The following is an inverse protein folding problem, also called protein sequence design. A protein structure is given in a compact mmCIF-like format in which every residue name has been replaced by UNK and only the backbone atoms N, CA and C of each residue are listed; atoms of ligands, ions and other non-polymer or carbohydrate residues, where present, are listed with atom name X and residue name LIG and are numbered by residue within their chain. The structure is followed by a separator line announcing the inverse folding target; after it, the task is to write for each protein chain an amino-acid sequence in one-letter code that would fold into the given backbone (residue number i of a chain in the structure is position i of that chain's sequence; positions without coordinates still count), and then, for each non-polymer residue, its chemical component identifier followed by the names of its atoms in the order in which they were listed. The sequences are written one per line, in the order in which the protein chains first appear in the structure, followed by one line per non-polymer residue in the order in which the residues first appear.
data_IF_708698082083
#
_entry.id   IF_708698082083
#
_cell.length_a   1.000
_cell.length_b   1.000
_cell.length_c   1.000
_cell.angle_alpha   90.00
_cell.angle_beta   90.00
_cell.angle_gamma   90.00
#
_symmetry.space_group_name_H-M   'P 1'
#
loop_
_entity.id
_entity.type
_entity.pdbx_description
1 polymer ?
#
# COMPACT_ATOMS: atom_id res chain seq x y z
N UNK A 1 -0.74 3.33 -5.41
CA UNK A 1 -1.78 2.35 -6.37
C UNK A 1 -2.25 1.19 -5.97
N UNK A 2 -3.56 1.03 -5.82
CA UNK A 2 -4.26 0.07 -5.73
C UNK A 2 -4.36 -1.02 -7.09
N UNK A 3 -4.15 -2.33 -6.55
CA UNK A 3 -3.94 -3.49 -7.57
C UNK A 3 -5.35 -3.39 -8.31
N UNK A 4 -6.20 -3.85 -9.29
CA UNK A 4 -6.89 -4.38 -9.75
C UNK A 4 -7.23 -5.76 -9.25
N UNK A 5 -8.52 -5.81 -8.66
CA UNK A 5 -8.95 -7.71 -8.85
C UNK A 5 -9.60 -7.71 -9.79
N UNK A 6 -9.58 -9.00 -10.66
CA UNK A 6 -10.44 -9.70 -11.03
C UNK A 6 -11.60 -10.49 -10.50
N UNK A 7 -13.12 -10.80 -11.26
CA UNK A 7 -14.16 -11.46 -10.92
C UNK A 7 -13.45 -12.34 -10.12
N UNK A 8 -12.72 -13.48 -10.23
CA UNK A 8 -11.84 -14.43 -9.80
C UNK A 8 -11.05 -14.49 -8.50
N UNK A 9 -9.89 -13.32 -9.02
CA UNK A 9 -9.09 -12.68 -7.07
C UNK A 9 -10.13 -12.46 -6.40
N UNK A 10 -11.24 -11.82 -6.76
CA UNK A 10 -12.04 -11.59 -5.58
C UNK A 10 -13.15 -12.64 -4.59
N UNK A 11 -13.40 -13.42 -5.63
CA UNK A 11 -14.13 -14.57 -5.19
C UNK A 11 -12.93 -15.47 -4.19
N UNK A 12 -11.55 -15.58 -4.72
CA UNK A 12 -10.91 -16.45 -4.32
C UNK A 12 -10.24 -15.55 -2.90
N UNK A 13 -10.07 -14.44 -2.81
CA UNK A 13 -9.41 -13.63 -1.51
C UNK A 13 -10.74 -14.22 -0.53
N UNK A 14 -12.21 -14.18 -0.81
CA UNK A 14 -13.14 -13.97 0.32
C UNK A 14 -13.50 -15.83 0.68
N UNK A 15 -13.02 -16.50 -0.23
CA UNK A 15 -13.28 -17.96 0.20
C UNK A 15 -11.73 -18.56 0.88
N UNK A 16 -10.77 -17.48 0.90
CA UNK A 16 -9.66 -18.13 1.86
C UNK A 16 -9.32 -16.69 2.57
N UNK A 17 -10.37 -16.09 3.30
CA UNK A 17 -10.21 -14.81 4.23
C UNK A 17 -9.37 -14.11 3.80
N UNK A 18 -8.37 -13.75 3.02
CA UNK A 18 -7.39 -13.00 2.66
C UNK A 18 -7.74 -11.35 2.51
N UNK A 19 -7.72 -10.41 3.60
CA UNK A 19 -8.17 -9.33 2.61
C UNK A 19 -7.43 -8.69 1.67
N UNK A 20 -7.86 -7.65 0.70
CA UNK A 20 -7.31 -6.96 -0.16
C UNK A 20 -5.67 -6.72 0.09
N UNK A 21 -6.55 -5.90 0.96
CA UNK A 21 -5.00 -5.32 1.42
C UNK A 21 -3.81 -6.03 1.72
N UNK A 22 -3.85 -7.27 2.37
CA UNK A 22 -2.83 -8.34 3.30
C UNK A 22 -2.06 -8.36 1.30
N UNK A 23 -2.82 -9.21 -0.05
CA UNK A 23 -2.54 -9.07 -0.80
C UNK A 23 -1.63 -7.54 -1.72
N UNK A 24 -2.23 -7.01 -1.22
CA UNK A 24 -1.02 -5.45 -1.53
C UNK A 24 -0.03 -5.28 -0.79
N UNK A 25 0.14 -6.26 0.27
CA UNK A 25 0.93 -5.76 1.56
C UNK A 25 2.04 -7.13 0.74
N UNK A 26 1.83 -8.49 0.61
CA UNK A 26 2.59 -9.02 -0.44
C UNK A 26 3.05 -8.55 -1.96
N UNK A 27 2.56 -7.73 -2.31
CA UNK A 27 3.34 -7.04 -3.36
C UNK A 27 4.06 -5.70 -3.47
N UNK A 28 3.80 -5.46 -2.22
CA UNK A 28 5.12 -4.45 -1.80
C UNK A 28 6.11 -4.60 -1.08
N UNK A 29 5.92 -6.14 -0.26
CA UNK A 29 6.95 -6.31 0.55
C UNK A 29 7.04 -7.70 0.41
N UNK A 30 6.87 -8.25 -0.51
CA UNK A 30 6.80 -9.90 -0.89
C UNK A 30 8.33 -9.85 -1.91
N UNK A 31 8.66 -11.29 -1.87
CA UNK A 31 9.47 -11.80 -2.92
C UNK A 31 8.23 -11.93 -4.23
N UNK A 32 8.82 -11.66 -5.63
CA UNK A 32 8.28 -12.29 -6.77
C UNK A 32 8.93 -13.67 -7.20
N UNK A 33 8.62 -14.43 -7.74
CA UNK A 33 8.68 -15.19 -8.70
C UNK A 33 7.40 -15.46 -9.57
N UNK A 34 8.94 -15.78 -10.91
CA UNK A 34 8.27 -15.53 -12.48
C UNK A 34 7.90 -17.11 -12.73
N UNK A 35 6.75 -16.83 -12.72
CA UNK A 35 5.90 -17.97 -13.23
C UNK A 35 5.86 -18.66 -15.27
N UNK A 36 6.51 -17.17 -15.64
CA UNK A 36 6.31 -17.60 -17.37
C UNK A 36 4.69 -17.16 -17.67
N UNK A 37 4.61 -16.89 -19.03
CA UNK A 37 3.74 -16.55 -19.64
C UNK A 37 3.22 -14.83 -19.05
N UNK A 38 3.91 -13.69 -18.57
CA UNK A 38 3.73 -12.54 -17.57
C UNK A 38 3.13 -12.73 -16.42
N UNK A 39 2.71 -14.27 -15.80
CA UNK A 39 2.49 -14.17 -14.60
C UNK A 39 3.57 -14.37 -13.64
N UNK A 40 3.57 -14.08 -12.55
CA UNK A 40 3.85 -13.34 -11.12
C UNK A 40 3.23 -14.24 -10.02
N UNK A 41 3.94 -14.66 -9.24
CA UNK A 41 3.83 -15.51 -7.81
C UNK A 41 4.09 -14.09 -6.68
N UNK A 42 3.58 -13.80 -5.63
CA UNK A 42 4.14 -12.76 -4.53
C UNK A 42 3.54 -13.62 -3.40
N UNK A 43 4.59 -13.76 -2.39
CA UNK A 43 4.84 -14.18 -1.53
C UNK A 43 5.46 -13.82 -0.56
N UNK A 44 5.02 -13.51 1.26
CA UNK A 44 6.21 -13.14 2.11
C UNK A 44 7.12 -13.65 2.61
N UNK A 45 8.20 -13.01 2.45
CA UNK A 45 9.40 -13.83 3.04
C UNK A 45 9.48 -13.30 4.69
N UNK A 46 10.72 -13.78 5.14
CA UNK A 46 11.19 -13.27 6.75
C UNK A 46 11.37 -11.90 6.72
N UNK A 47 12.51 -11.32 5.23
CA UNK A 47 13.00 -10.53 5.44
C UNK A 47 11.84 -9.06 5.18
N UNK A 48 10.56 -9.45 4.11
CA UNK A 48 9.69 -8.44 4.02
C UNK A 48 8.71 -8.18 4.85
N UNK A 49 8.54 -9.88 5.91
CA UNK A 49 8.24 -9.73 6.59
C UNK A 49 8.39 -8.58 7.98
N UNK A 50 9.98 -8.39 8.40
CA UNK A 50 10.46 -8.05 8.61
C UNK A 50 10.36 -6.00 8.62
N UNK A 51 10.64 -5.76 7.59
CA UNK A 51 10.45 -4.33 6.71
C UNK A 51 8.91 -4.12 6.85
N UNK A 52 8.14 -5.05 6.91
CA UNK A 52 6.45 -4.61 7.03
C UNK A 52 6.45 -4.27 8.27
N UNK A 53 6.16 -4.80 9.36
CA UNK A 53 6.46 -4.89 10.53
C UNK A 53 6.90 -3.12 11.26
N UNK A 54 8.09 -2.75 10.48
CA UNK A 54 8.82 -2.06 10.89
C UNK A 54 8.57 -0.87 10.74
N UNK A 55 7.84 -0.89 9.06
CA UNK A 55 6.93 0.50 8.31
C UNK A 55 5.60 0.70 9.13
N UNK A 56 4.96 -0.62 9.51
CA UNK A 56 3.33 -0.44 9.94
C UNK A 56 3.50 0.20 11.12
N UNK A 57 4.73 -0.24 12.39
CA UNK A 57 5.07 0.73 13.22
C UNK A 57 5.07 2.01 13.28
N UNK A 58 6.23 2.60 12.54
CA UNK A 58 6.15 3.94 12.31
C UNK A 58 4.82 4.32 11.45
N UNK A 59 4.03 3.65 11.05
CA UNK A 59 2.73 4.22 10.55
C UNK A 59 1.70 4.42 11.57
N UNK A 60 1.61 3.68 12.55
CA UNK A 60 0.76 3.65 13.65
C UNK A 60 1.13 4.70 14.55
N UNK A 61 2.35 5.05 14.86
CA UNK A 61 2.80 6.02 15.42
C UNK A 61 2.46 7.03 14.99
N UNK A 62 2.59 7.70 13.56
CA UNK A 62 2.10 8.77 12.85
C UNK A 62 0.77 8.69 12.25
N UNK A 63 0.13 7.95 12.29
CA UNK A 63 -1.35 7.60 12.35
C UNK A 63 -2.27 9.28 12.20
N UNK A 64 -2.53 9.71 12.78
CA UNK A 64 -3.07 11.04 13.14
C UNK A 64 -2.45 12.31 12.02
N UNK A 65 -1.16 12.39 12.17
CA UNK A 65 -0.46 13.25 11.04
C UNK A 65 -0.27 13.12 9.66
N UNK A 66 -1.41 11.91 8.86
CA UNK A 66 -1.49 11.18 7.87
C UNK A 66 -2.43 12.60 7.31
N UNK A 67 -3.22 12.88 8.43
CA UNK A 67 -4.44 13.73 8.00
C UNK A 67 -3.40 15.35 7.41
N UNK A 68 -2.86 15.42 7.75
CA UNK A 68 -2.04 16.81 7.39
C UNK A 68 -0.65 16.65 6.33
N UNK A 69 -0.93 15.57 5.49
CA UNK A 69 0.04 14.95 4.67
C UNK A 69 -0.69 14.89 3.21
N UNK A 70 0.28 14.75 2.26
CA UNK A 70 -0.23 15.09 1.04
C UNK A 70 0.67 13.87 0.03
N UNK A 71 0.33 13.60 -0.89
CA UNK A 71 1.00 12.92 -2.32
C UNK A 71 0.66 13.59 -3.38
N UNK A 72 1.17 13.89 -4.16
CA UNK A 72 0.92 14.32 -5.55
C UNK A 72 1.92 12.91 -6.57
N UNK A 73 1.23 12.33 -7.18
CA UNK A 73 1.29 11.55 -8.44
C UNK A 73 1.52 12.01 -9.96
N UNK A 74 2.22 11.31 -10.44
CA UNK A 74 2.43 11.42 -11.79
C UNK A 74 1.56 10.44 -12.65
N UNK A 75 2.16 10.14 -14.05
CA UNK A 75 1.82 9.56 -14.66
C UNK A 75 2.54 7.75 -14.67
N UNK A 76 1.54 6.51 -14.46
CA UNK A 76 1.99 5.57 -13.91
C UNK A 76 2.64 5.18 -12.57
N UNK A 77 2.18 6.17 -12.00
CA UNK A 77 1.98 6.22 -10.59
C UNK A 77 3.31 6.33 -9.81
N UNK A 78 4.32 7.48 -10.51
CA UNK A 78 5.72 8.05 -10.30
C UNK A 78 4.87 9.51 -8.73
N UNK A 79 5.54 9.17 -8.04
CA UNK A 79 5.33 9.87 -7.25
C UNK A 79 5.91 11.50 -7.35
N UNK A 80 5.75 12.70 -7.51
CA UNK A 80 5.86 13.83 -8.07
C UNK A 80 6.44 14.35 -6.86
N UNK A 81 5.86 14.61 -5.44
CA UNK A 81 6.09 15.47 -4.44
C UNK A 81 5.26 14.81 -3.21
N UNK A 82 5.92 15.01 -2.04
CA UNK A 82 5.07 14.91 -0.70
C UNK A 82 5.00 16.08 -0.08
N UNK A 83 4.11 16.48 0.75
CA UNK A 83 4.19 17.60 1.76
C UNK A 83 2.96 17.12 2.58
N UNK A 84 3.63 18.49 3.60
CA UNK A 84 2.62 18.72 4.58
C UNK A 84 1.12 19.90 3.79
N UNK A 85 0.02 19.59 4.62
CA UNK A 85 -1.55 20.66 3.98
C UNK A 85 -0.86 21.92 4.50
N UNK A 86 -1.00 23.12 4.13
CA UNK A 86 -0.77 24.25 5.06
C UNK A 86 -2.00 24.58 5.72
N UNK A 87 -2.12 24.59 6.96
CA UNK A 87 -3.70 24.81 7.65
C UNK A 87 -4.07 26.35 7.57
N UNK A 88 -5.04 26.14 7.21
CA UNK A 88 -5.90 27.60 6.62
C UNK A 88 -5.93 27.79 8.25
N UNK A 89 -5.29 29.07 8.13
CA UNK A 89 -5.76 29.69 10.03
C UNK A 89 -6.73 30.22 9.56
N UNK A 90 -8.00 29.84 10.35
CA UNK A 90 -9.67 30.22 10.57
C UNK A 90 -9.55 31.69 10.50
N UNK A 91 -9.74 32.77 10.26
CA UNK A 91 -9.69 34.35 10.01
C UNK A 91 -10.79 34.12 11.77
N UNK A 92 -10.34 34.65 12.67
CA UNK A 92 -11.55 35.36 13.48
C UNK A 92 -12.34 36.09 13.17
N UNK A 93 -13.38 35.93 13.28
CA UNK A 93 -14.63 37.04 13.38
C UNK A 93 -15.42 37.01 14.32
#
# INVERSE_FOLDING_TARGET
MSSHFSKHAKVRSQQRAIPHLEAELMLMYGECLHLGQGKRYWSINKRGLKRLKRDVRRLVQNLDELQDRYVIDGDHGVVVTVGHKLRRQKQAS
#
